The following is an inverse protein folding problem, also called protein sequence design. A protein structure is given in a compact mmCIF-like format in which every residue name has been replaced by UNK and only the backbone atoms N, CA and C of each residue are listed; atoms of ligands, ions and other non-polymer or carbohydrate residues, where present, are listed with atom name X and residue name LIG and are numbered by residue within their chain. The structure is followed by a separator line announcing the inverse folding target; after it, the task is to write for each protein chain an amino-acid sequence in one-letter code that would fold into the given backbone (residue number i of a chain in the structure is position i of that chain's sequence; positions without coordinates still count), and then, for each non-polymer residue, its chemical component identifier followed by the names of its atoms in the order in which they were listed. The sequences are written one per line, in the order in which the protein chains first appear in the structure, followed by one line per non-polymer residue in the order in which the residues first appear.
data_IF_867017547239
#
_entry.id   IF_867017547239
#
_cell.length_a   1.000
_cell.length_b   1.000
_cell.length_c   1.000
_cell.angle_alpha   90.00
_cell.angle_beta   90.00
_cell.angle_gamma   90.00
#
_symmetry.space_group_name_H-M   'P 1'
#
loop_
_entity.id
_entity.type
_entity.pdbx_description
1 polymer ?
#
# COMPACT_ATOMS: atom_id res chain seq x y z
N UNK A 1 23.53 15.78 -4.11
CA UNK A 1 22.11 15.11 -4.53
C UNK A 1 21.88 13.84 -4.14
N UNK A 2 21.31 13.16 -3.43
CA UNK A 2 21.31 11.72 -2.96
C UNK A 2 21.08 10.79 -3.95
N UNK A 3 22.17 9.91 -4.48
CA UNK A 3 21.41 8.82 -5.61
C UNK A 3 20.49 8.05 -5.18
N UNK A 4 19.13 8.67 -5.30
CA UNK A 4 18.15 7.45 -5.18
C UNK A 4 18.77 6.27 -5.94
N UNK A 5 18.46 4.90 -5.15
CA UNK A 5 18.04 3.62 -6.45
C UNK A 5 19.45 2.91 -6.53
N UNK A 6 20.84 3.01 -5.68
CA UNK A 6 22.12 1.73 -5.77
C UNK A 6 21.58 0.41 -4.94
N UNK A 7 20.24 0.67 -3.54
CA UNK A 7 20.71 -0.47 -3.11
C UNK A 7 18.80 -0.12 -2.47
N UNK A 8 18.67 -1.21 -3.84
CA UNK A 8 16.70 -1.20 -3.36
C UNK A 8 16.43 -2.62 -2.20
N UNK A 9 15.90 -2.35 -0.82
CA UNK A 9 15.43 -3.32 -0.22
C UNK A 9 14.22 -3.62 0.07
N UNK A 10 13.54 -4.04 -0.15
CA UNK A 10 12.19 -4.50 0.47
C UNK A 10 11.37 -5.37 1.29
N UNK A 11 10.98 -5.04 2.45
CA UNK A 11 10.48 -5.44 3.43
C UNK A 11 9.05 -5.91 3.60
N UNK A 12 8.70 -6.72 4.23
CA UNK A 12 6.99 -7.43 4.05
C UNK A 12 6.65 -6.98 5.61
N UNK A 13 5.85 -6.84 5.41
CA UNK A 13 4.79 -7.10 6.67
C UNK A 13 3.47 -8.30 7.00
N UNK A 14 3.05 -8.68 7.53
CA UNK A 14 2.65 -9.96 7.64
C UNK A 14 1.19 -10.09 6.89
N UNK A 15 0.36 -8.99 6.80
CA UNK A 15 -1.02 -8.66 6.12
C UNK A 15 -1.48 -9.75 5.00
N UNK A 16 -0.04 -9.53 3.81
CA UNK A 16 0.00 -10.52 2.75
C UNK A 16 1.61 -11.01 2.07
N UNK A 17 2.08 -11.62 3.29
CA UNK A 17 3.70 -12.40 2.38
C UNK A 17 3.57 -12.98 1.31
N UNK A 18 2.98 -13.36 0.90
CA UNK A 18 2.72 -13.95 -0.87
C UNK A 18 3.44 -13.32 -1.55
N UNK A 19 2.15 -11.50 -1.38
CA UNK A 19 2.01 -11.31 -2.90
C UNK A 19 3.70 -10.15 -2.43
N UNK A 20 4.14 -9.99 -1.33
CA UNK A 20 5.55 -9.44 -1.27
C UNK A 20 6.64 -10.41 -1.98
N UNK A 21 6.44 -11.59 -1.75
CA UNK A 21 7.39 -12.62 -2.04
C UNK A 21 7.49 -12.36 -3.89
N UNK A 22 5.77 -12.59 -4.50
CA UNK A 22 5.67 -12.66 -5.69
C UNK A 22 6.41 -11.09 -6.41
N UNK A 23 6.02 -10.28 -5.78
CA UNK A 23 6.74 -8.44 -5.86
C UNK A 23 8.30 -8.40 -6.47
N UNK A 24 8.69 -9.24 -5.33
CA UNK A 24 9.96 -9.35 -4.82
C UNK A 24 10.70 -10.14 -6.06
N UNK A 25 9.62 -11.07 -6.41
CA UNK A 25 10.47 -12.35 -7.29
C UNK A 25 10.10 -11.66 -8.98
N UNK A 26 9.26 -10.97 -9.21
CA UNK A 26 9.10 -9.64 -10.41
C UNK A 26 10.14 -9.00 -10.45
N UNK A 27 10.49 -8.54 -9.30
CA UNK A 27 11.39 -7.31 -9.39
C UNK A 27 13.26 -7.95 -9.43
N UNK A 28 12.79 -9.48 -9.27
CA UNK A 28 14.28 -9.94 -9.29
C UNK A 28 15.17 -9.39 -8.17
N UNK A 29 14.77 -8.99 -7.11
CA UNK A 29 14.99 -8.72 -5.97
C UNK A 29 14.88 -9.48 -4.82
N UNK A 30 15.49 -9.67 -3.59
CA UNK A 30 14.97 -10.88 -2.18
C UNK A 30 14.49 -9.61 -1.67
N UNK A 31 13.53 -10.27 -1.02
CA UNK A 31 12.89 -10.04 0.55
C UNK A 31 14.40 -9.32 1.43
N UNK A 32 14.32 -8.54 2.22
CA UNK A 32 15.30 -8.06 3.71
C UNK A 32 15.13 -8.74 4.42
N UNK A 33 15.71 -9.54 5.33
CA UNK A 33 15.36 -9.89 6.33
C UNK A 33 14.91 -9.32 7.50
N UNK A 34 13.03 -9.43 7.63
CA UNK A 34 12.70 -8.52 8.55
C UNK A 34 11.45 -9.21 9.33
N UNK A 35 11.70 -9.72 10.61
CA UNK A 35 10.52 -10.46 11.89
C UNK A 35 9.56 -9.19 12.12
N UNK A 36 8.63 -9.85 12.00
CA UNK A 36 7.49 -8.32 12.54
C UNK A 36 6.62 -9.63 13.75
N UNK A 37 6.26 -9.06 14.64
CA UNK A 37 5.75 -10.47 15.98
C UNK A 37 5.05 -9.10 16.85
N UNK A 38 4.83 -9.98 17.45
CA UNK A 38 4.51 -9.36 18.91
C UNK A 38 4.68 -10.02 20.11
N UNK A 39 4.70 -8.94 20.87
CA UNK A 39 4.96 -9.17 22.33
C UNK A 39 3.95 -9.94 23.28
N UNK A 40 4.06 -10.68 24.28
CA UNK A 40 2.80 -11.35 25.26
C UNK A 40 1.59 -10.51 25.54
N UNK A 41 1.88 -9.21 25.40
CA UNK A 41 0.95 -8.39 25.53
C UNK A 41 0.32 -7.62 24.38
N UNK A 42 0.46 -8.21 22.88
CA UNK A 42 0.15 -7.75 21.75
C UNK A 42 0.16 -6.83 21.65
N UNK A 43 1.48 -5.96 22.07
CA UNK A 43 2.43 -4.91 21.00
C UNK A 43 3.30 -5.46 19.86
N UNK A 44 3.19 -5.09 18.87
CA UNK A 44 3.89 -5.34 17.70
C UNK A 44 5.48 -5.28 17.96
N UNK A 45 6.31 -5.96 17.43
CA UNK A 45 7.60 -5.84 17.66
C UNK A 45 8.14 -6.27 15.66
N UNK A 46 9.11 -5.55 15.67
CA UNK A 46 9.54 -5.31 14.16
C UNK A 46 11.15 -5.48 15.15
N UNK A 47 11.85 -6.66 14.07
CA UNK A 47 13.67 -6.69 14.00
C UNK A 47 14.03 -7.02 12.61
N UNK A 48 14.58 -5.95 12.36
CA UNK A 48 15.44 -6.06 11.21
C UNK A 48 16.71 -6.12 11.13
N UNK A 49 16.98 -7.55 10.22
CA UNK A 49 18.20 -8.70 10.66
C UNK A 49 19.84 -8.13 9.58
N UNK A 50 19.48 -7.03 8.81
CA UNK A 50 20.07 -6.56 7.73
C UNK A 50 19.87 -5.18 7.69
N UNK A 51 21.05 -4.40 7.42
CA UNK A 51 21.15 -3.10 7.37
C UNK A 51 20.39 -2.34 6.03
N UNK A 52 19.59 -1.42 6.14
CA UNK A 52 18.95 -0.76 5.62
C UNK A 52 19.75 0.61 5.59
N UNK A 53 20.63 1.28 6.01
CA UNK A 53 21.41 2.71 6.31
C UNK A 53 21.45 2.93 4.44
N UNK A 54 20.70 4.05 4.14
CA UNK A 54 20.84 4.82 3.19
C UNK A 54 20.49 4.08 2.11
N UNK A 55 19.52 2.72 2.57
CA UNK A 55 19.14 2.15 1.07
C UNK A 55 17.75 2.82 0.42
N UNK A 56 17.22 2.53 -0.71
CA UNK A 56 15.59 3.11 -0.82
C UNK A 56 14.60 1.71 -0.41
N UNK A 57 14.01 1.90 0.99
CA UNK A 57 13.35 0.99 1.46
C UNK A 57 12.15 0.51 0.86
N UNK A 58 11.49 -0.54 0.43
CA UNK A 58 9.93 -0.74 0.33
C UNK A 58 9.54 -1.54 1.59
N UNK A 59 8.68 -0.90 1.80
CA UNK A 59 7.80 -1.55 3.06
C UNK A 59 6.15 -2.13 2.68
N UNK A 60 5.94 -2.96 1.92
CA UNK A 60 4.86 -4.00 1.43
C UNK A 60 3.84 -4.32 2.79
N UNK A 61 3.06 -3.84 2.89
CA UNK A 61 1.93 -4.28 3.79
C UNK A 61 0.72 -3.30 3.76
N UNK A 62 -0.60 -4.41 3.43
CA UNK A 62 -1.67 -4.06 3.37
C UNK A 62 -2.24 -3.69 4.53
N UNK A 63 -3.12 -2.68 4.68
CA UNK A 63 -3.92 -2.31 5.93
C UNK A 63 -5.57 -2.99 5.96
N UNK A 64 -5.46 -3.52 5.00
CA UNK A 64 -6.66 -4.46 5.30
C UNK A 64 -6.79 -5.48 6.67
N UNK A 65 -8.25 -6.19 7.00
CA UNK A 65 -8.45 -6.95 8.04
C UNK A 65 -7.11 -7.87 8.51
N UNK A 66 -7.07 -7.97 9.56
CA UNK A 66 -7.23 -7.00 10.79
C UNK A 66 -6.66 -5.70 10.39
N UNK A 67 -7.22 -4.60 10.53
CA UNK A 67 -6.90 -3.13 9.87
C UNK A 67 -6.04 -2.62 10.70
N UNK A 68 -6.39 -2.56 11.97
CA UNK A 68 -5.22 -1.92 13.27
C UNK A 68 -4.10 -2.26 13.15
N UNK A 69 -4.14 -3.79 13.61
CA UNK A 69 -2.64 -4.75 13.56
C UNK A 69 -2.10 -4.51 12.31
N UNK A 70 -2.31 -4.04 11.29
CA UNK A 70 -1.72 -4.09 9.89
C UNK A 70 -1.65 -3.07 9.93
N UNK A 71 -2.06 -1.59 10.51
CA UNK A 71 -1.92 -0.18 10.38
C UNK A 71 -0.19 -0.10 11.57
N UNK A 72 -0.75 -0.67 12.39
CA UNK A 72 0.68 -0.57 13.62
C UNK A 72 1.76 -1.15 13.13
N UNK A 73 1.55 -2.20 12.80
CA UNK A 73 2.62 -3.39 11.91
C UNK A 73 3.78 -1.88 11.09
N UNK A 74 2.69 -1.35 10.12
CA UNK A 74 3.11 -0.49 8.84
C UNK A 74 3.81 0.48 9.99
N UNK A 75 3.32 1.11 10.48
CA UNK A 75 3.46 2.13 11.47
C UNK A 75 5.11 2.14 12.46
N UNK A 76 5.14 1.23 13.25
CA UNK A 76 6.68 0.15 13.70
C UNK A 76 7.54 0.37 12.67
N UNK A 77 7.06 -0.34 11.20
CA UNK A 77 8.28 -1.02 10.48
C UNK A 77 8.49 0.16 10.04
N UNK A 78 7.71 1.14 9.63
CA UNK A 78 8.42 2.88 9.10
C UNK A 78 9.42 3.46 10.20
N UNK A 79 9.12 3.23 11.58
CA UNK A 79 9.94 4.04 12.87
C UNK A 79 11.50 3.12 12.83
N UNK A 80 11.42 1.87 12.49
CA UNK A 80 12.70 1.14 12.80
C UNK A 80 13.26 1.53 11.34
N UNK A 81 12.78 1.27 10.28
CA UNK A 81 13.35 1.78 9.11
C UNK A 81 14.02 3.17 9.10
N UNK A 82 13.54 4.17 9.74
CA UNK A 82 13.71 5.70 9.99
C UNK A 82 15.32 5.67 10.93
N UNK A 83 15.08 4.68 12.04
CA UNK A 83 15.60 4.92 13.07
C UNK A 83 17.14 4.28 12.48
N UNK A 84 17.07 3.22 11.61
CA UNK A 84 18.19 2.66 10.27
C UNK A 84 19.02 3.77 9.63
N UNK A 85 18.22 4.56 10.03
CA UNK A 85 18.88 5.70 9.04
C UNK A 85 18.81 4.99 7.48
N UNK A 86 17.27 4.82 6.81
CA UNK A 86 17.12 4.83 5.68
C UNK A 86 17.12 5.68 4.48
N UNK A 87 17.63 5.59 3.61
CA UNK A 87 17.56 7.12 3.08
C UNK A 87 16.38 7.41 2.45
N UNK A 88 15.24 6.59 1.80
CA UNK A 88 14.18 6.77 1.42
C UNK A 88 13.29 5.54 1.85
N UNK A 89 11.87 5.83 2.44
CA UNK A 89 10.80 4.96 3.13
C UNK A 89 9.92 5.30 1.99
N UNK A 90 9.69 4.12 1.22
CA UNK A 90 8.37 4.05 0.44
C UNK A 90 7.25 3.02 1.23
N UNK A 91 6.27 3.37 1.73
CA UNK A 91 4.75 2.86 2.04
C UNK A 91 4.09 2.40 0.90
N UNK A 92 4.22 0.49 0.51
CA UNK A 92 3.93 0.07 -0.28
C UNK A 92 2.74 -0.51 0.71
N UNK A 93 0.91 -0.15 -0.06
CA UNK A 93 0.50 -0.23 0.68
C UNK A 93 -0.96 -1.31 -0.14
N UNK A 94 -0.90 -2.09 -0.85
CA UNK A 94 -2.03 -2.28 -1.74
C UNK A 94 -3.35 -2.27 -1.68
N UNK A 95 -4.27 -2.25 -0.49
CA UNK A 95 -5.45 -1.84 0.22
C UNK A 95 -4.81 -1.02 1.47
N UNK A 96 -5.76 -0.22 1.06
CA UNK A 96 -5.47 0.85 2.19
C UNK A 96 -6.91 1.15 3.30
N UNK A 97 -6.56 1.12 4.37
CA UNK A 97 -7.77 0.98 5.18
C UNK A 97 -8.40 2.90 5.68
N UNK A 98 -8.93 2.51 6.21
CA UNK A 98 -9.88 3.83 6.59
C UNK A 98 -10.38 5.23 5.54
N UNK A 99 -10.19 4.24 4.50
CA UNK A 99 -10.50 5.11 3.17
C UNK A 99 -11.87 5.75 2.35
N UNK A 100 -12.46 4.67 3.76
CA UNK A 100 -14.13 5.16 3.24
C UNK A 100 -14.46 6.29 4.38
N UNK A 101 -13.80 7.30 4.83
CA UNK A 101 -13.97 7.84 5.79
C UNK A 101 -13.14 9.44 5.45
N UNK A 102 -13.19 9.52 4.07
CA UNK A 102 -12.65 10.90 3.26
C UNK A 102 -13.84 12.08 3.82
N UNK A 103 -14.59 11.96 4.04
CA UNK A 103 -15.58 13.34 4.38
C UNK A 103 -16.19 13.16 5.80
N UNK A 104 -17.13 13.89 6.01
CA UNK A 104 -17.84 14.02 7.11
C UNK A 104 -19.25 13.37 6.63
N UNK A 105 -19.98 12.79 6.95
CA UNK A 105 -21.34 12.41 6.63
C UNK A 105 -22.06 12.96 6.78
N UNK A 106 -22.24 13.01 8.66
CA UNK A 106 -23.24 13.92 9.92
C UNK A 106 -22.31 14.78 10.32
N UNK A 107 -22.80 15.67 11.52
CA UNK A 107 -22.19 16.61 11.94
C UNK A 107 -21.40 15.94 12.73
N UNK A 108 -20.12 15.88 13.46
CA UNK A 108 -19.19 15.37 14.63
C UNK A 108 -18.40 14.40 13.82
N UNK A 109 -18.50 13.87 12.83
CA UNK A 109 -18.00 12.47 12.09
C UNK A 109 -16.65 12.64 11.94
N UNK A 110 -15.50 11.73 12.36
CA UNK A 110 -13.87 11.71 12.15
C UNK A 110 -13.97 11.49 10.06
N UNK A 111 -13.07 12.40 10.40
CA UNK A 111 -12.19 11.95 8.80
C UNK A 111 -10.93 11.00 8.73
N UNK A 112 -11.48 9.48 8.83
CA UNK A 112 -10.33 8.45 9.62
C UNK A 112 -9.23 8.66 8.66
N UNK A 113 -9.32 8.95 7.14
CA UNK A 113 -8.60 8.74 6.23
C UNK A 113 -7.60 9.32 5.83
N UNK A 114 -7.71 11.02 6.46
CA UNK A 114 -6.64 12.03 7.15
C UNK A 114 -6.05 11.59 7.94
N UNK A 115 -6.31 11.32 9.61
CA UNK A 115 -6.12 11.20 10.06
C UNK A 115 -4.89 9.74 9.69
N UNK A 116 -5.39 8.65 9.02
CA UNK A 116 -4.63 7.80 9.05
C UNK A 116 -3.51 8.19 8.17
N UNK A 117 -3.76 9.05 6.49
CA UNK A 117 -2.52 9.45 6.33
C UNK A 117 -1.78 10.95 7.02
N UNK A 118 -2.10 11.00 7.79
CA UNK A 118 -0.96 11.84 8.67
C UNK A 118 -0.20 11.07 9.98
N UNK A 119 -0.53 10.13 9.87
CA UNK A 119 0.17 9.03 11.14
C UNK A 119 1.33 8.61 10.19
N UNK A 120 1.04 8.21 9.34
CA UNK A 120 2.12 7.10 8.47
C UNK A 120 3.14 8.12 7.86
N UNK A 121 2.75 9.59 7.30
CA UNK A 121 4.03 10.49 7.04
C UNK A 121 4.85 10.94 8.41
N UNK A 122 4.02 10.92 9.66
CA UNK A 122 4.31 11.36 10.80
C UNK A 122 5.29 9.98 11.49
N UNK A 123 5.34 8.82 11.20
CA UNK A 123 6.23 7.72 11.30
C UNK A 123 7.17 7.96 10.62
N UNK A 124 7.60 8.69 9.15
CA UNK A 124 8.54 8.88 8.31
C UNK A 124 8.38 7.97 7.20
N UNK A 125 7.26 8.08 6.42
CA UNK A 125 7.38 7.68 5.34
C UNK A 125 7.92 8.74 4.42
N UNK A 126 8.10 8.65 3.28
CA UNK A 126 8.82 9.87 2.61
C UNK A 126 7.83 9.66 1.10
N UNK A 127 7.11 8.78 0.93
CA UNK A 127 6.42 8.12 -0.37
C UNK A 127 5.25 6.97 -0.23
N UNK A 128 4.00 7.42 -0.36
CA UNK A 128 2.89 6.21 -0.13
C UNK A 128 2.61 5.71 -1.82
N UNK A 129 2.69 4.54 -2.20
CA UNK A 129 2.06 3.58 -2.93
C UNK A 129 1.02 2.71 -3.00
N UNK A 130 0.01 2.79 -3.40
CA UNK A 130 -1.41 2.22 -3.45
C UNK A 130 -1.98 1.89 -4.27
N UNK A 131 -2.90 0.98 -4.41
CA UNK A 131 -4.12 0.80 -5.43
C UNK A 131 -5.18 1.32 -5.04
N UNK A 132 -6.00 1.52 -6.34
CA UNK A 132 -7.44 1.81 -6.23
C UNK A 132 -8.01 2.33 -5.01
N UNK A 133 -7.40 3.90 -4.28
CA UNK A 133 -8.02 4.53 -3.29
C UNK A 133 -9.73 4.49 -3.68
N UNK A 134 -10.41 4.59 -2.25
CA UNK A 134 -11.93 4.31 -2.27
C UNK A 134 -12.46 6.16 -3.28
N UNK A 135 -11.98 6.84 -3.04
CA UNK A 135 -11.90 8.10 -3.94
C UNK A 135 -10.40 9.09 -4.43
N UNK A 136 -10.25 9.35 -5.22
CA UNK A 136 -8.76 9.65 -6.07
C UNK A 136 -8.65 10.50 -4.88
N UNK A 137 -9.12 12.25 -4.81
CA UNK A 137 -8.87 13.11 -4.05
C UNK A 137 -8.25 12.51 -2.39
N UNK A 138 -8.07 11.45 -1.54
CA UNK A 138 -7.33 10.92 -0.93
C UNK A 138 -6.12 11.41 -0.95
N UNK A 139 -5.11 11.07 -2.15
CA UNK A 139 -4.38 11.39 -2.36
C UNK A 139 -3.91 13.07 -1.88
N UNK A 140 -4.67 13.60 -1.96
CA UNK A 140 -4.27 15.31 -1.42
C UNK A 140 -4.28 15.53 -0.02
N UNK A 141 -4.40 14.14 0.69
CA UNK A 141 -5.11 13.84 1.91
C UNK A 141 -2.97 13.55 2.73
N UNK A 142 -2.13 13.19 2.01
CA UNK A 142 -0.85 12.74 2.30
C UNK A 142 0.04 14.56 2.32
N UNK A 143 0.64 14.50 3.01
CA UNK A 143 1.89 15.79 2.48
C UNK A 143 2.78 15.32 1.71
N UNK A 144 3.00 14.14 1.87
CA UNK A 144 4.10 13.67 1.18
C UNK A 144 3.68 12.67 -0.24
N UNK A 145 4.61 12.46 -1.65
CA UNK A 145 4.33 11.86 -2.84
C UNK A 145 3.06 10.75 -2.54
N UNK A 146 2.15 10.88 -3.23
CA UNK A 146 1.15 9.54 -3.70
C UNK A 146 0.84 8.94 -4.80
N UNK A 147 1.85 8.04 -5.02
CA UNK A 147 1.04 6.99 -6.58
C UNK A 147 0.20 6.10 -6.08
N UNK A 148 -0.97 6.35 -6.56
CA UNK A 148 -2.33 5.30 -6.96
C UNK A 148 -2.67 4.84 -7.83
N UNK A 149 -1.75 3.76 -8.21
CA UNK A 149 -2.10 2.69 -9.06
C UNK A 149 -4.07 2.11 -9.46
N UNK A 150 -3.83 2.10 -10.75
CA UNK A 150 -5.10 1.69 -11.20
C UNK A 150 -4.90 0.02 -11.44
N UNK A 151 -6.09 -0.60 -10.58
CA UNK A 151 -6.43 -2.19 -10.96
C UNK A 151 -6.58 -2.54 -12.48
N UNK A 152 -7.15 -1.29 -12.85
CA UNK A 152 -7.82 -1.60 -14.05
C UNK A 152 -6.83 -1.89 -15.15
N UNK A 153 -5.40 -1.56 -15.08
CA UNK A 153 -4.18 -1.51 -15.56
C UNK A 153 -3.70 -3.23 -15.78
N UNK A 154 -4.47 -4.09 -14.47
CA UNK A 154 -4.10 -5.51 -14.53
C UNK A 154 -5.54 -6.52 -15.18
N UNK A 155 -6.22 -5.63 -14.62
CA UNK A 155 -8.00 -6.74 -14.85
C UNK A 155 -8.62 -6.50 -16.52
N UNK A 156 -7.82 -5.32 -17.37
CA UNK A 156 -8.90 -5.24 -18.58
C UNK A 156 -7.60 -6.22 -19.62
N UNK A 157 -6.08 -6.10 -19.72
CA UNK A 157 -5.35 -7.35 -20.20
C UNK A 157 -5.53 -8.45 -19.88
N UNK A 158 -5.71 -9.07 -18.35
CA UNK A 158 -6.60 -10.65 -17.98
C UNK A 158 -8.35 -10.33 -18.61
N UNK A 159 -9.00 -9.92 -18.34
CA UNK A 159 -10.28 -10.03 -19.09
C UNK A 159 -10.20 -10.32 -20.48
N UNK A 160 -9.50 -9.81 -21.65
CA UNK A 160 -8.87 -9.18 -22.68
C UNK A 160 -8.56 -10.69 -23.07
N UNK A 161 -7.62 -11.51 -22.30
CA UNK A 161 -6.46 -12.53 -22.52
C UNK A 161 -7.43 -13.63 -22.58
N UNK A 162 -8.51 -13.71 -21.21
CA UNK A 162 -9.55 -14.78 -20.95
C UNK A 162 -10.39 -15.25 -22.03
N UNK A 163 -11.09 -13.81 -22.26
CA UNK A 163 -12.22 -13.86 -23.02
C UNK A 163 -12.17 -13.29 -24.79
N UNK A 164 -11.27 -12.59 -24.88
CA UNK A 164 -11.30 -12.10 -26.11
C UNK A 164 -11.34 -10.41 -26.58
N UNK A 165 -11.36 -9.99 -27.29
CA UNK A 165 -12.04 -8.66 -27.55
C UNK A 165 -12.90 -8.31 -28.61
N UNK A 166 -13.65 -7.80 -28.24
CA UNK A 166 -14.78 -7.27 -29.06
C UNK A 166 -15.40 -8.43 -29.19
N UNK A 167 -16.13 -9.06 -28.33
CA UNK A 167 -17.10 -10.25 -28.12
C UNK A 167 -18.49 -9.56 -28.05
N UNK A 168 -19.54 -9.74 -28.86
CA UNK A 168 -20.79 -9.55 -28.47
C UNK A 168 -21.16 -9.85 -27.27
N UNK A 169 -20.95 -11.43 -26.91
CA UNK A 169 -21.52 -12.24 -26.06
C UNK A 169 -20.88 -11.87 -24.69
N UNK A 170 -20.59 -10.92 -24.69
CA UNK A 170 -19.33 -10.80 -23.35
C UNK A 170 -20.05 -9.76 -22.33
N UNK A 171 -20.89 -9.11 -21.31
CA UNK A 171 -20.88 -8.44 -20.39
C UNK A 171 -20.61 -8.05 -18.96
N UNK A 172 -20.15 -6.95 -18.84
CA UNK A 172 -19.15 -6.56 -17.91
C UNK A 172 -20.65 -6.04 -16.96
N UNK A 173 -20.66 -6.32 -16.04
CA UNK A 173 -21.56 -5.71 -15.16
C UNK A 173 -20.64 -4.83 -13.45
N UNK A 174 -21.31 -3.71 -13.25
CA UNK A 174 -20.36 -2.86 -12.51
C UNK A 174 -22.06 -3.46 -11.47
N UNK A 175 -21.49 -3.65 -9.75
CA UNK A 175 -22.48 -4.51 -8.77
C UNK A 175 -23.27 -2.82 -8.44
N UNK A 176 -22.41 -1.46 -8.52
CA UNK A 176 -22.85 -0.11 -8.01
C UNK A 176 -22.12 0.87 -8.72
N UNK A 177 -22.89 2.02 -8.48
CA UNK A 177 -22.47 2.80 -9.05
C UNK A 177 -20.87 3.15 -8.45
N UNK A 178 -20.33 3.43 -7.72
CA UNK A 178 -18.82 3.10 -7.30
C UNK A 178 -18.13 2.65 -8.33
N UNK A 179 -18.22 1.66 -8.65
CA UNK A 179 -17.57 0.84 -9.72
C UNK A 179 -17.83 0.82 -11.07
N UNK A 180 -19.00 1.85 -11.87
CA UNK A 180 -19.00 2.35 -13.29
C UNK A 180 -17.44 2.74 -13.52
N UNK A 181 -16.76 3.70 -12.61
CA UNK A 181 -15.72 4.01 -13.55
C UNK A 181 -14.36 3.18 -14.54
N UNK A 182 -14.60 2.02 -13.41
CA UNK A 182 -13.46 0.55 -13.62
C UNK A 182 -14.17 0.19 -14.52
N UNK A 183 -15.66 0.36 -14.71
CA UNK A 183 -16.19 -0.61 -15.93
C UNK A 183 -16.18 0.33 -17.21
N UNK A 184 -16.05 1.72 -17.12
CA UNK A 184 -16.19 2.12 -18.65
C UNK A 184 -14.66 2.55 -19.02
N UNK A 185 -13.91 2.32 -18.70
CA UNK A 185 -12.89 1.42 -19.28
C UNK A 185 -12.22 0.11 -19.74
N UNK A 186 -13.45 -0.79 -19.92
CA UNK A 186 -13.42 -2.12 -20.26
C UNK A 186 -14.04 -1.70 -21.80
N UNK A 187 -14.99 -1.03 -22.41
CA UNK A 187 -15.43 -0.79 -23.59
C UNK A 187 -14.34 -0.04 -24.46
#
# INVERSE_FOLDING_TARGET
MISHGKNIKILAGNSHPALAMQIASALGLPLAKCTVGHFADGEVSVSISETVRGSDVFLIQSTCNPVNDNLMELLVMIDACKRASAGRITAVIPYFGYARQDRKSKARDPISAKLVADIITAAGADRVLTMDLHAQQLQGFFDIPVDNLMGASVLIPYIAGKFGRGRDDVMIISPDLGSVTPVSYTH
#
